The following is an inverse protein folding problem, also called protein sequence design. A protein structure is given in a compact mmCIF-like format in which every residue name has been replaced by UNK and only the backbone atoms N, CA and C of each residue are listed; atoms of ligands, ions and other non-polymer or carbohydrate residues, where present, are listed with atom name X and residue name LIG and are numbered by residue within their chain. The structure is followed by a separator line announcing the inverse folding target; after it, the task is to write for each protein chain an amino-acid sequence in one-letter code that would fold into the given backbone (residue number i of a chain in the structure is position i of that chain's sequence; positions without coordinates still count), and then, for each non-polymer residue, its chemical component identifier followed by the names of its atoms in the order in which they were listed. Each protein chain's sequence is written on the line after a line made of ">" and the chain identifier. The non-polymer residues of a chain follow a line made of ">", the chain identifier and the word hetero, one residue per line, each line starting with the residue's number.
data_IF_161360641217
#
_entry.id   IF_161360641217
#
_cell.length_a   1.000
_cell.length_b   1.000
_cell.length_c   1.000
_cell.angle_alpha   90.00
_cell.angle_beta   90.00
_cell.angle_gamma   90.00
#
_symmetry.space_group_name_H-M   'P 1'
#
loop_
_entity.id
_entity.type
_entity.pdbx_description
1 polymer ?
#
# COMPACT_ATOMS: atom_id res chain seq x y z
N UNK A 1 -76.57 -5.22 -29.07
CA UNK A 1 -75.84 -4.82 -30.44
C UNK A 1 -74.22 -4.64 -30.09
N UNK A 2 -73.82 -6.50 -29.43
CA UNK A 2 -72.59 -6.29 -28.70
C UNK A 2 -71.69 -7.06 -29.57
N UNK A 3 -71.30 -6.76 -30.06
CA UNK A 3 -69.80 -7.35 -31.04
C UNK A 3 -68.74 -6.17 -31.68
N UNK A 4 -69.02 -5.07 -31.47
CA UNK A 4 -67.92 -4.02 -32.01
C UNK A 4 -66.39 -3.78 -31.44
N UNK A 5 -67.14 -3.74 -29.86
CA UNK A 5 -66.22 -3.13 -28.85
C UNK A 5 -65.15 -4.01 -28.39
N UNK A 6 -64.95 -5.59 -28.21
CA UNK A 6 -64.50 -6.58 -27.97
C UNK A 6 -62.69 -6.30 -28.51
N UNK A 7 -63.32 -5.85 -30.22
CA UNK A 7 -62.10 -6.00 -30.97
C UNK A 7 -60.86 -5.04 -31.02
N UNK A 8 -61.22 -3.74 -30.62
CA UNK A 8 -60.49 -2.51 -30.05
C UNK A 8 -59.35 -3.06 -28.76
N UNK A 9 -60.04 -3.86 -28.29
CA UNK A 9 -58.72 -4.28 -26.72
C UNK A 9 -58.65 -5.23 -26.39
N UNK A 10 -58.27 -6.32 -27.71
CA UNK A 10 -57.50 -6.91 -27.94
C UNK A 10 -56.13 -6.71 -29.00
N UNK A 11 -56.34 -5.87 -29.60
CA UNK A 11 -55.90 -4.98 -30.83
C UNK A 11 -54.86 -4.50 -29.82
N UNK A 12 -55.00 -3.72 -29.10
CA UNK A 12 -54.44 -2.98 -28.11
C UNK A 12 -53.48 -3.86 -27.20
N UNK A 13 -53.87 -5.24 -26.84
CA UNK A 13 -53.37 -5.50 -25.66
C UNK A 13 -52.27 -6.06 -26.73
N UNK A 14 -52.47 -7.22 -27.74
CA UNK A 14 -51.74 -7.42 -28.60
C UNK A 14 -50.35 -6.71 -29.03
N UNK A 15 -50.33 -5.46 -29.05
CA UNK A 15 -49.60 -4.23 -29.61
C UNK A 15 -48.62 -4.14 -28.53
N UNK A 16 -49.61 -3.77 -27.45
CA UNK A 16 -48.30 -3.47 -25.87
C UNK A 16 -47.40 -4.82 -25.60
N UNK A 17 -47.96 -6.27 -26.02
CA UNK A 17 -47.38 -7.34 -25.96
C UNK A 17 -45.94 -7.50 -27.04
N UNK A 18 -46.54 -6.84 -28.25
CA UNK A 18 -45.38 -6.57 -29.32
C UNK A 18 -44.35 -5.41 -29.29
N UNK A 19 -44.67 -4.84 -28.71
CA UNK A 19 -44.14 -3.37 -27.95
C UNK A 19 -43.58 -3.72 -26.50
N UNK A 20 -43.39 -4.58 -25.82
CA UNK A 20 -43.10 -5.34 -24.74
C UNK A 20 -41.90 -6.24 -25.11
N UNK A 21 -41.94 -6.82 -26.44
CA UNK A 21 -41.22 -8.01 -27.30
C UNK A 21 -40.56 -7.48 -28.00
N UNK A 22 -40.62 -6.05 -28.48
CA UNK A 22 -39.67 -5.29 -29.78
C UNK A 22 -38.64 -4.50 -28.50
N UNK A 23 -39.31 -4.39 -27.19
CA UNK A 23 -38.00 -3.92 -26.40
C UNK A 23 -36.94 -4.67 -26.49
N UNK A 24 -36.27 -4.44 -27.32
CA UNK A 24 -35.05 -5.40 -27.36
C UNK A 24 -33.89 -5.14 -26.29
N UNK A 25 -33.80 -6.25 -25.39
CA UNK A 25 -33.06 -6.74 -24.58
C UNK A 25 -32.02 -6.56 -25.24
N UNK A 26 -31.03 -5.02 -25.64
CA UNK A 26 -29.65 -5.93 -26.31
C UNK A 26 -28.61 -5.86 -25.25
N UNK A 27 -28.93 -5.63 -24.46
CA UNK A 27 -28.04 -5.59 -23.00
C UNK A 27 -28.00 -7.29 -22.31
N UNK A 28 -29.04 -8.23 -22.13
CA UNK A 28 -29.56 -9.00 -21.60
C UNK A 28 -28.15 -10.17 -21.83
N UNK A 29 -27.76 -10.06 -23.30
CA UNK A 29 -27.15 -11.55 -23.77
C UNK A 29 -25.43 -11.37 -22.99
N UNK A 30 -25.55 -10.28 -23.45
CA UNK A 30 -23.96 -8.68 -23.16
C UNK A 30 -23.62 -8.89 -21.42
N UNK A 31 -24.78 -8.56 -20.62
CA UNK A 31 -24.52 -8.49 -19.45
C UNK A 31 -24.38 -10.05 -18.81
N UNK A 32 -24.88 -10.93 -19.53
CA UNK A 32 -24.37 -12.42 -19.67
C UNK A 32 -23.36 -12.69 -19.53
N UNK A 33 -22.68 -12.22 -20.75
CA UNK A 33 -21.48 -12.49 -20.99
C UNK A 33 -20.47 -11.62 -20.61
N UNK A 34 -20.56 -10.69 -19.72
CA UNK A 34 -19.66 -9.64 -19.03
C UNK A 34 -19.86 -10.56 -17.34
N UNK A 35 -21.07 -10.91 -16.94
CA UNK A 35 -21.39 -11.33 -15.53
C UNK A 35 -20.18 -13.06 -15.17
N UNK A 36 -20.92 -13.73 -16.87
CA UNK A 36 -19.63 -14.81 -16.62
C UNK A 36 -17.91 -14.69 -17.09
N UNK A 37 -18.02 -13.29 -17.80
CA UNK A 37 -16.68 -13.12 -17.46
C UNK A 37 -15.91 -12.44 -16.10
N UNK A 38 -16.95 -11.87 -15.71
CA UNK A 38 -16.22 -11.14 -14.33
C UNK A 38 -16.54 -12.77 -13.49
N UNK A 39 -17.37 -13.43 -13.37
CA UNK A 39 -17.27 -14.68 -12.70
C UNK A 39 -15.89 -15.70 -12.51
N UNK A 40 -15.52 -15.74 -14.07
CA UNK A 40 -13.98 -16.67 -14.27
C UNK A 40 -13.40 -15.68 -14.14
N UNK A 41 -13.11 -14.48 -14.30
CA UNK A 41 -12.06 -13.90 -13.72
C UNK A 41 -11.46 -13.79 -11.99
N UNK A 42 -12.68 -13.68 -11.50
CA UNK A 42 -12.42 -14.17 -10.30
C UNK A 42 -12.29 -15.11 -9.56
N UNK A 43 -12.27 -16.33 -9.87
CA UNK A 43 -12.47 -17.61 -9.72
C UNK A 43 -10.86 -17.83 -9.22
N UNK A 44 -10.33 -17.32 -9.82
CA UNK A 44 -8.52 -17.41 -9.34
C UNK A 44 -7.84 -16.66 -8.53
N UNK A 45 -9.00 -15.67 -8.07
CA UNK A 45 -8.25 -15.20 -6.79
C UNK A 45 -8.72 -15.21 -5.54
N UNK A 46 -7.80 -14.94 -4.69
CA UNK A 46 -7.95 -15.66 -3.37
C UNK A 46 -8.94 -15.06 -2.72
N UNK A 47 -9.84 -14.19 -2.79
CA UNK A 47 -11.46 -13.96 -2.75
C UNK A 47 -12.61 -14.10 -3.77
N UNK A 48 -13.13 -15.42 -4.56
CA UNK A 48 -13.82 -14.79 -5.77
C UNK A 48 -15.02 -14.47 -5.58
N UNK A 49 -15.99 -14.92 -3.94
CA UNK A 49 -17.03 -13.96 -4.04
C UNK A 49 -16.68 -12.96 -3.73
N UNK A 50 -15.98 -12.01 -3.01
CA UNK A 50 -15.91 -10.41 -2.63
C UNK A 50 -14.94 -9.43 -4.52
N UNK A 51 -14.73 -10.53 -4.66
CA UNK A 51 -14.28 -10.31 -6.41
C UNK A 51 -15.40 -10.36 -6.63
N UNK A 52 -16.41 -11.23 -7.21
CA UNK A 52 -17.74 -11.00 -8.26
C UNK A 52 -18.24 -9.84 -7.41
N UNK A 53 -18.66 -9.83 -6.04
CA UNK A 53 -19.69 -9.20 -5.87
C UNK A 53 -19.76 -7.67 -5.41
N UNK A 54 -18.11 -7.53 -5.93
CA UNK A 54 -17.64 -5.93 -5.89
C UNK A 54 -17.64 -5.13 -7.15
N UNK A 55 -17.22 -6.16 -8.14
CA UNK A 55 -17.00 -5.91 -9.82
C UNK A 55 -18.72 -6.36 -10.29
N UNK A 56 -19.30 -6.98 -10.02
CA UNK A 56 -20.51 -7.04 -10.67
C UNK A 56 -21.35 -6.01 -10.60
N UNK A 57 -21.63 -5.06 -9.99
CA UNK A 57 -22.34 -4.11 -10.40
C UNK A 57 -21.97 -2.85 -11.37
N UNK A 58 -20.18 -3.29 -11.76
CA UNK A 58 -20.01 -2.67 -12.86
C UNK A 58 -19.79 -3.27 -14.27
N UNK A 59 -20.89 -4.52 -14.48
CA UNK A 59 -20.80 -5.45 -15.08
C UNK A 59 -20.62 -4.39 -16.94
N UNK A 60 -21.53 -3.56 -17.13
CA UNK A 60 -21.64 -2.51 -17.79
C UNK A 60 -20.50 -2.19 -18.46
N UNK A 61 -19.78 -1.49 -17.33
CA UNK A 61 -18.62 -1.07 -17.71
C UNK A 61 -17.10 -1.91 -18.51
N UNK A 62 -17.05 -2.77 -17.22
CA UNK A 62 -16.19 -4.19 -17.42
C UNK A 62 -16.60 -4.85 -18.85
N UNK A 63 -17.35 -5.07 -19.21
CA UNK A 63 -17.63 -5.74 -20.34
C UNK A 63 -17.18 -7.29 -20.58
N UNK A 64 -15.90 -7.50 -21.40
CA UNK A 64 -15.32 -8.61 -21.19
C UNK A 64 -13.62 -8.31 -22.01
N UNK A 65 -13.50 -7.31 -21.04
CA UNK A 65 -12.55 -6.76 -21.05
C UNK A 65 -11.74 -6.47 -19.97
N UNK A 66 -10.59 -6.73 -20.04
CA UNK A 66 -9.50 -7.59 -18.97
C UNK A 66 -8.76 -6.27 -18.34
N UNK A 67 -8.31 -5.11 -19.32
CA UNK A 67 -8.04 -3.96 -18.66
C UNK A 67 -8.87 -3.30 -18.33
N UNK A 68 -10.34 -3.07 -18.47
CA UNK A 68 -11.37 -2.46 -17.83
C UNK A 68 -11.81 -3.34 -16.69
N UNK A 69 -11.55 -4.37 -16.53
CA UNK A 69 -11.65 -5.32 -15.55
C UNK A 69 -10.99 -4.90 -14.34
N UNK A 70 -9.71 -4.78 -14.62
CA UNK A 70 -7.88 -4.34 -13.65
C UNK A 70 -8.77 -3.33 -12.94
N UNK A 71 -8.68 -2.30 -14.46
CA UNK A 71 -8.91 -1.00 -13.73
C UNK A 71 -9.98 -0.46 -12.86
N UNK A 72 -10.76 -0.97 -13.26
CA UNK A 72 -12.30 -1.06 -12.08
C UNK A 72 -11.86 -1.50 -10.87
N UNK A 73 -11.31 -2.77 -10.67
CA UNK A 73 -10.89 -3.27 -9.86
C UNK A 73 -10.05 -2.61 -8.85
N UNK A 74 -9.30 -1.70 -9.35
CA UNK A 74 -8.18 -0.92 -8.50
C UNK A 74 -9.03 0.45 -8.33
N UNK A 75 -9.93 0.65 -9.24
CA UNK A 75 -10.96 1.89 -8.32
C UNK A 75 -11.58 1.44 -7.65
N UNK A 76 -12.24 0.72 -7.54
CA UNK A 76 -13.00 0.16 -6.14
C UNK A 76 -12.36 -0.34 -4.84
N UNK A 77 -10.97 -0.84 -5.13
CA UNK A 77 -10.20 -1.12 -3.92
C UNK A 77 -9.72 0.87 -3.21
N UNK A 78 -9.00 1.04 -4.07
CA UNK A 78 -8.84 2.71 -3.84
C UNK A 78 -9.61 3.43 -2.96
N UNK A 79 -11.05 3.39 -3.78
CA UNK A 79 -12.30 3.85 -2.93
C UNK A 79 -12.30 3.40 -1.19
N UNK A 80 -12.42 2.00 -1.73
CA UNK A 80 -12.49 1.48 0.00
C UNK A 80 -11.32 1.52 1.08
N UNK A 81 -9.99 1.35 0.30
CA UNK A 81 -8.92 1.39 1.21
C UNK A 81 -8.78 3.12 1.86
N UNK A 82 -9.08 4.56 1.01
CA UNK A 82 -9.54 5.87 1.50
C UNK A 82 -10.93 5.97 2.66
N UNK A 83 -11.91 5.00 2.39
CA UNK A 83 -12.98 4.98 3.17
C UNK A 83 -12.49 4.18 4.73
N UNK A 84 -11.74 3.10 4.37
CA UNK A 84 -10.90 2.52 5.85
C UNK A 84 -10.27 3.39 6.34
N UNK A 85 -8.99 4.07 5.99
CA UNK A 85 -8.12 5.08 6.16
C UNK A 85 -8.96 6.43 6.77
N UNK A 86 -10.16 6.91 6.43
CA UNK A 86 -11.11 8.03 6.99
C UNK A 86 -11.62 7.44 8.54
N UNK A 87 -12.09 6.05 8.41
CA UNK A 87 -13.04 5.65 9.32
C UNK A 87 -12.36 5.31 10.41
N UNK A 88 -10.89 4.74 9.96
CA UNK A 88 -9.77 4.60 11.26
C UNK A 88 -9.26 5.50 11.73
N UNK A 89 -9.27 6.63 11.04
CA UNK A 89 -8.75 8.17 11.61
C UNK A 89 -9.67 9.11 12.42
N UNK A 90 -11.12 9.02 12.06
CA UNK A 90 -12.37 8.76 12.65
C UNK A 90 -11.79 8.27 14.52
N UNK A 91 -11.46 6.81 14.13
CA UNK A 91 -11.91 5.83 15.43
C UNK A 91 -10.75 6.10 16.55
N UNK A 92 -9.71 6.52 15.36
CA UNK A 92 -7.88 7.43 16.94
C UNK A 92 -8.62 8.44 17.37
N UNK A 93 -9.75 9.50 17.00
CA UNK A 93 -10.08 10.35 18.00
C UNK A 93 -11.19 10.31 18.94
N UNK A 94 -11.90 8.93 18.92
CA UNK A 94 -13.07 8.62 19.67
C UNK A 94 -12.41 8.54 21.08
N UNK A 95 -13.30 8.76 22.20
CA UNK A 95 -13.15 8.60 23.79
C UNK A 95 -13.51 6.96 24.19
N UNK A 96 -12.28 6.27 24.84
CA UNK A 96 -12.42 4.80 25.34
C UNK A 96 -11.05 4.39 24.90
N UNK A 97 -10.56 4.62 24.00
CA UNK A 97 -9.13 3.71 23.32
C UNK A 97 -7.93 4.23 24.66
N UNK A 98 -7.13 2.99 25.30
CA UNK A 98 -6.02 3.76 25.26
C UNK A 98 -5.02 3.96 24.44
N UNK A 99 -3.98 4.69 25.21
CA UNK A 99 -2.49 5.59 24.38
C UNK A 99 -2.19 4.64 23.46
N UNK A 100 -1.96 2.79 23.37
CA UNK A 100 -1.66 1.99 22.52
C UNK A 100 -2.27 1.67 21.54
N UNK A 101 -3.90 1.50 22.06
CA UNK A 101 -4.72 1.27 20.31
C UNK A 101 -4.45 2.77 19.50
N UNK A 102 -5.08 3.97 20.15
CA UNK A 102 -4.44 5.29 19.63
C UNK A 102 -2.92 5.23 18.51
N UNK A 103 -1.98 4.89 18.97
CA UNK A 103 -0.81 4.74 18.30
C UNK A 103 -1.15 3.36 17.05
N UNK A 104 -2.15 2.31 17.58
CA UNK A 104 -1.61 1.06 16.44
C UNK A 104 -2.84 1.62 15.81
N UNK A 105 -3.80 2.61 15.62
CA UNK A 105 -4.78 3.37 14.73
C UNK A 105 -4.40 4.15 13.61
N UNK A 106 -3.26 5.12 14.48
CA UNK A 106 -2.51 6.36 13.89
C UNK A 106 -1.63 5.63 12.88
N UNK A 107 -0.35 4.38 13.43
CA UNK A 107 0.50 3.84 12.28
C UNK A 107 -0.53 3.11 11.13
N UNK A 108 -1.67 2.26 11.20
CA UNK A 108 -2.53 1.74 10.60
C UNK A 108 -2.95 3.12 9.34
N UNK A 109 -3.60 4.43 9.60
CA UNK A 109 -3.68 4.96 9.06
C UNK A 109 -2.82 5.95 8.20
N UNK A 110 -1.36 5.70 8.59
CA UNK A 110 -0.48 5.68 7.46
C UNK A 110 -0.07 4.75 6.43
N UNK A 111 -0.23 3.23 6.89
CA UNK A 111 -0.18 1.99 5.64
C UNK A 111 -1.07 2.10 5.22
N UNK A 112 -2.44 2.53 5.27
CA UNK A 112 -3.55 3.01 4.72
C UNK A 112 -3.14 3.95 3.44
N UNK A 113 -2.56 4.79 4.03
CA UNK A 113 -2.40 6.11 2.89
C UNK A 113 -1.12 5.81 2.34
N UNK A 114 -0.07 5.21 2.79
CA UNK A 114 0.85 4.72 1.16
C UNK A 114 0.20 3.44 0.27
N UNK A 115 -0.69 2.86 1.23
CA UNK A 115 -1.91 1.43 -0.03
C UNK A 115 -2.36 2.56 -1.10
N UNK A 116 -3.33 3.73 -0.26
CA UNK A 116 -3.62 5.02 -1.40
C UNK A 116 -2.84 5.05 -2.60
N UNK A 117 -1.68 5.95 -2.14
CA UNK A 117 -0.86 6.40 -3.05
C UNK A 117 -0.24 4.79 -4.16
N UNK A 118 -0.31 3.87 -3.50
CA UNK A 118 0.53 2.38 -4.64
C UNK A 118 -0.34 2.66 -5.53
N UNK A 119 -2.21 2.46 -5.01
CA UNK A 119 -3.48 1.87 -5.83
C UNK A 119 -3.45 3.37 -6.81
N UNK A 120 -2.96 4.66 -6.51
CA UNK A 120 -2.82 5.42 -7.66
C UNK A 120 -1.54 5.09 -8.78
N UNK A 121 -0.44 4.90 -8.51
CA UNK A 121 -0.11 4.69 -9.56
C UNK A 121 -0.11 3.79 -10.65
N UNK A 122 -0.35 2.38 -9.45
CA UNK A 122 -1.45 1.52 -10.17
C UNK A 122 -2.56 1.98 -11.13
N UNK A 123 -3.01 2.57 -10.66
CA UNK A 123 -4.74 3.33 -11.79
C UNK A 123 -3.45 4.19 -13.20
N UNK A 124 -2.36 5.05 -12.31
CA UNK A 124 -1.92 5.98 -13.38
C UNK A 124 -1.43 5.09 -14.64
N UNK A 125 -0.41 3.62 -14.20
CA UNK A 125 0.49 2.84 -14.98
C UNK A 125 -0.78 2.09 -15.97
N UNK A 126 -2.06 1.94 -15.87
CA UNK A 126 -3.06 1.41 -16.42
C UNK A 126 -3.43 2.60 -17.79
N UNK A 127 -3.33 3.75 -17.11
CA UNK A 127 -3.82 4.23 -18.21
C UNK A 127 -2.61 4.68 -20.03
N UNK A 128 -1.62 4.54 -19.44
CA UNK A 128 0.09 4.18 -20.23
C UNK A 128 -0.35 3.16 -20.44
N UNK A 129 -1.04 2.56 -21.50
CA UNK A 129 -1.01 1.17 -22.07
C UNK A 129 0.49 0.78 -22.82
N UNK A 130 1.33 0.33 -22.23
CA UNK A 130 2.54 -0.40 -22.20
C UNK A 130 2.75 -1.83 -21.97
N UNK A 131 3.01 -2.96 -22.54
CA UNK A 131 3.37 -4.26 -21.89
C UNK A 131 3.95 -4.24 -20.26
N UNK A 132 5.25 -3.38 -20.09
CA UNK A 132 5.86 -3.06 -19.14
C UNK A 132 4.77 -2.59 -18.01
N UNK A 133 4.31 -1.87 -18.27
CA UNK A 133 3.11 -1.21 -17.17
C UNK A 133 2.77 -2.00 -15.97
N UNK A 134 2.11 -3.66 -16.53
CA UNK A 134 1.40 -4.23 -16.00
C UNK A 134 2.45 -4.93 -14.73
N UNK A 135 3.59 -5.59 -15.17
CA UNK A 135 4.90 -5.70 -14.17
C UNK A 135 4.84 -4.85 -12.65
N UNK A 136 4.30 -3.06 -13.26
CA UNK A 136 4.40 -2.24 -12.09
C UNK A 136 2.85 -2.00 -11.58
N UNK A 137 2.05 -1.77 -12.50
CA UNK A 137 0.94 -2.59 -11.41
C UNK A 137 0.85 -3.32 -10.98
N UNK A 138 1.40 -4.95 -10.72
CA UNK A 138 1.29 -5.58 -10.19
C UNK A 138 2.39 -5.55 -8.63
N UNK A 139 3.64 -4.80 -9.33
CA UNK A 139 4.42 -4.40 -8.01
C UNK A 139 3.30 -3.72 -6.99
N UNK A 140 2.91 -2.54 -7.23
CA UNK A 140 2.12 -1.42 -6.58
C UNK A 140 1.25 -1.94 -5.71
N UNK A 141 -0.04 -2.46 -6.49
CA UNK A 141 -0.90 -3.45 -5.84
C UNK A 141 -0.18 -4.62 -4.59
N UNK A 142 0.55 -4.94 -5.01
CA UNK A 142 1.42 -6.16 -4.24
C UNK A 142 2.20 -4.80 -2.81
N UNK A 143 2.17 -4.05 -3.16
CA UNK A 143 2.72 -3.10 -2.46
C UNK A 143 1.42 -2.68 -0.97
N UNK A 144 0.20 -2.60 -1.71
CA UNK A 144 -1.08 -1.81 -1.39
C UNK A 144 -1.33 -3.13 0.15
N UNK A 145 -1.21 -4.26 -1.02
CA UNK A 145 -1.67 -5.30 0.02
C UNK A 145 -0.79 -5.58 1.07
N UNK A 146 0.57 -4.96 1.22
CA UNK A 146 1.29 -5.38 2.00
C UNK A 146 0.75 -4.43 3.36
N UNK A 147 0.95 -3.18 2.67
CA UNK A 147 0.45 -1.92 3.69
C UNK A 147 -0.83 -2.12 4.79
N UNK A 148 -1.67 -3.19 3.42
CA UNK A 148 -2.98 -3.32 4.18
C UNK A 148 -2.60 -4.33 5.37
N UNK A 149 -2.10 -5.65 5.14
CA UNK A 149 -1.70 -6.16 6.25
C UNK A 149 -1.00 -6.21 7.28
N UNK A 150 0.71 -5.00 7.44
CA UNK A 150 0.95 -4.09 8.07
C UNK A 150 -0.06 -3.55 9.29
N UNK A 151 -0.47 -2.83 8.43
CA UNK A 151 -2.38 -2.12 9.14
C UNK A 151 -3.01 -3.31 10.28
N UNK A 152 -3.32 -4.22 9.48
CA UNK A 152 -3.70 -5.34 10.57
C UNK A 152 -3.11 -5.91 11.62
N UNK A 153 -1.86 -6.53 11.18
CA UNK A 153 -0.94 -6.93 12.09
C UNK A 153 -0.80 -6.23 13.45
N UNK A 154 -0.13 -4.89 13.13
CA UNK A 154 -0.46 -4.27 14.18
C UNK A 154 -1.26 -3.83 15.28
N UNK A 155 -2.42 -4.30 15.20
CA UNK A 155 -3.59 -5.29 16.18
C UNK A 155 -3.46 -6.43 16.85
N UNK A 156 -2.40 -6.89 16.45
CA UNK A 156 -2.25 -8.82 17.03
C UNK A 156 -1.55 -8.96 17.84
N UNK A 157 -0.92 -7.89 18.41
CA UNK A 157 0.32 -7.87 19.39
C UNK A 157 -0.43 -7.41 20.65
N UNK A 158 -2.19 -7.57 20.71
CA UNK A 158 -3.17 -7.39 21.96
C UNK A 158 -3.65 -8.54 22.80
N UNK A 159 -2.65 -9.68 22.88
CA UNK A 159 -2.96 -10.93 23.92
C UNK A 159 -2.27 -10.43 25.04
N UNK A 160 -2.43 -9.11 26.10
CA UNK A 160 -2.92 -9.28 27.12
C UNK A 160 -3.50 -8.17 27.71
N UNK A 161 -4.66 -8.81 28.14
CA UNK A 161 -5.95 -8.23 29.26
C UNK A 161 -6.77 -6.98 28.29
N UNK A 162 -8.04 -7.71 27.72
CA UNK A 162 -9.05 -7.17 27.55
C UNK A 162 -9.42 -5.97 26.65
N UNK A 163 -9.30 -5.85 25.33
CA UNK A 163 -10.04 -5.04 24.36
C UNK A 163 -10.80 -5.58 23.70
N UNK A 164 -12.21 -4.98 23.03
CA UNK A 164 -12.84 -5.34 22.63
C UNK A 164 -12.92 -6.38 21.62
N UNK A 165 -13.68 -7.38 21.17
CA UNK A 165 -14.07 -8.24 20.07
C UNK A 165 -14.36 -7.18 18.77
N UNK A 166 -15.13 -6.43 19.17
CA UNK A 166 -15.81 -5.27 18.19
C UNK A 166 -14.84 -4.52 17.29
N UNK A 167 -13.36 -4.10 17.60
CA UNK A 167 -12.31 -3.63 16.96
C UNK A 167 -12.41 -4.69 15.84
N UNK A 168 -11.68 -5.50 15.92
CA UNK A 168 -11.05 -6.63 15.23
C UNK A 168 -12.15 -7.01 13.92
N UNK A 169 -13.26 -7.09 14.30
CA UNK A 169 -14.67 -7.45 13.40
C UNK A 169 -14.78 -5.78 12.19
N UNK A 170 -14.45 -4.89 13.21
CA UNK A 170 -14.44 -3.39 12.10
C UNK A 170 -13.26 -3.05 11.34
N UNK A 171 -12.11 -3.45 11.72
CA UNK A 171 -11.08 -3.38 11.04
C UNK A 171 -10.91 -4.41 9.69
N UNK A 172 -11.48 -5.67 10.32
CA UNK A 172 -11.63 -7.06 9.28
C UNK A 172 -13.01 -6.90 8.31
N UNK A 173 -13.25 -5.73 7.65
CA UNK A 173 -13.66 -6.03 6.62
C UNK A 173 -13.47 -7.29 5.60
N UNK A 174 -14.45 -7.59 4.78
CA UNK A 174 -13.96 -9.16 4.04
C UNK A 174 -12.87 -9.46 3.06
N UNK A 175 -11.91 -8.45 3.27
CA UNK A 175 -10.35 -7.90 2.90
C UNK A 175 -9.75 -8.21 4.03
N UNK A 176 -9.27 -9.58 4.49
CA UNK A 176 -7.47 -10.06 5.64
C UNK A 176 -7.88 -11.50 6.05
N UNK A 177 -6.91 -12.18 5.19
CA UNK A 177 -6.37 -13.17 5.79
C UNK A 177 -5.67 -14.30 4.99
N UNK A 178 -4.44 -14.44 4.92
CA UNK A 178 -3.39 -15.01 4.17
C UNK A 178 -3.10 -15.31 2.61
N UNK A 179 -2.13 -15.12 1.63
CA UNK A 179 -1.76 -15.17 0.94
C UNK A 179 -1.07 -16.91 1.07
N UNK A 180 -1.98 -17.72 0.65
CA UNK A 180 -1.46 -18.95 0.93
C UNK A 180 -0.14 -19.13 0.37
N UNK A 181 0.75 -18.91 0.94
CA UNK A 181 2.13 -19.38 0.92
C UNK A 181 2.63 -20.68 1.58
N UNK A 182 3.03 -21.40 0.86
CA UNK A 182 3.06 -22.82 1.73
C UNK A 182 4.18 -22.53 2.85
N UNK A 183 4.01 -22.84 4.09
CA UNK A 183 4.98 -22.32 5.33
C UNK A 183 6.07 -22.62 5.00
N UNK A 184 6.31 -23.42 3.74
CA UNK A 184 8.13 -23.85 3.65
C UNK A 184 8.58 -23.16 2.70
N UNK A 185 7.45 -22.90 1.66
CA UNK A 185 7.81 -21.39 0.59
C UNK A 185 8.43 -20.17 1.44
N UNK A 186 7.33 -20.02 2.38
CA UNK A 186 7.33 -18.83 3.34
C UNK A 186 9.08 -18.57 4.24
N UNK A 187 9.41 -19.67 4.85
CA UNK A 187 10.13 -20.30 5.19
C UNK A 187 11.59 -19.92 4.59
N UNK A 188 11.26 -20.40 3.31
CA UNK A 188 12.74 -20.23 2.45
C UNK A 188 13.12 -18.99 1.59
N UNK A 189 12.33 -18.06 1.99
CA UNK A 189 11.97 -16.84 1.79
C UNK A 189 12.82 -15.34 2.86
N UNK A 190 12.00 -15.78 4.16
CA UNK A 190 12.47 -15.98 5.36
C UNK A 190 14.11 -15.70 5.46
N UNK A 191 14.24 -17.06 5.26
CA UNK A 191 16.02 -17.35 4.87
C UNK A 191 16.69 -16.81 4.23
N UNK A 192 16.31 -16.57 2.94
CA UNK A 192 17.17 -15.86 2.03
C UNK A 192 17.31 -14.22 2.48
N UNK A 193 16.46 -13.74 3.25
CA UNK A 193 16.73 -12.30 4.11
C UNK A 193 17.47 -12.31 4.88
N UNK A 194 17.57 -13.34 5.63
CA UNK A 194 18.05 -13.81 6.76
C UNK A 194 19.72 -13.40 6.56
N UNK A 195 20.29 -14.96 5.09
CA UNK A 195 21.70 -14.58 4.29
C UNK A 195 21.74 -12.94 4.24
N UNK A 196 21.13 -12.60 3.30
CA UNK A 196 21.19 -11.18 2.90
C UNK A 196 21.79 -10.17 3.92
N UNK A 197 21.17 -10.36 5.03
CA UNK A 197 20.97 -9.26 6.53
C UNK A 197 22.40 -9.62 7.06
N UNK A 198 23.09 -10.77 6.91
CA UNK A 198 24.08 -11.17 7.45
C UNK A 198 24.98 -10.61 7.14
N UNK A 199 25.20 -9.74 6.18
CA UNK A 199 26.15 -8.94 5.66
C UNK A 199 26.31 -7.60 5.97
N UNK A 200 25.26 -7.25 6.81
CA UNK A 200 24.74 -5.88 6.85
C UNK A 200 25.48 -5.46 7.99
N UNK A 201 25.81 -4.32 8.52
CA UNK A 201 26.55 -3.73 9.65
C UNK A 201 25.12 -3.78 10.54
N UNK A 202 23.93 -4.17 10.56
CA UNK A 202 22.63 -3.99 11.24
C UNK A 202 22.15 -5.30 11.28
N UNK A 203 22.42 -6.75 11.17
CA UNK A 203 21.49 -7.85 10.97
C UNK A 203 20.75 -7.69 11.64
N UNK A 204 20.20 -7.77 12.47
CA UNK A 204 19.11 -7.59 13.11
C UNK A 204 18.02 -6.77 12.84
N UNK A 205 18.29 -5.43 12.73
CA UNK A 205 17.35 -4.40 12.05
C UNK A 205 17.44 -4.77 10.64
N UNK A 206 18.13 -5.21 9.82
CA UNK A 206 17.90 -5.50 8.27
C UNK A 206 16.72 -6.79 8.62
N UNK A 207 16.71 -7.57 9.28
CA UNK A 207 16.10 -8.87 8.84
C UNK A 207 14.60 -8.26 9.60
N UNK A 208 14.64 -7.92 10.61
CA UNK A 208 13.30 -7.53 11.10
C UNK A 208 12.67 -6.14 10.40
N UNK A 209 13.04 -5.63 9.59
CA UNK A 209 12.42 -4.47 9.02
C UNK A 209 11.60 -5.15 7.54
N UNK A 210 13.13 -5.82 7.13
CA UNK A 210 12.62 -7.08 5.75
C UNK A 210 11.85 -8.36 5.66
N UNK A 211 11.79 -8.93 6.51
CA UNK A 211 11.01 -10.20 7.35
C UNK A 211 9.97 -10.41 7.06
N UNK A 212 8.74 -8.86 6.97
CA UNK A 212 7.76 -9.22 6.93
C UNK A 212 7.25 -9.05 5.45
N UNK A 213 8.23 -8.65 4.35
CA UNK A 213 7.77 -8.43 2.93
C UNK A 213 8.49 -9.57 2.35
N UNK A 214 8.37 -10.81 3.42
CA UNK A 214 9.58 -11.91 2.38
C UNK A 214 8.41 -12.55 1.31
N UNK A 215 7.06 -13.02 1.46
CA UNK A 215 6.27 -13.20 0.38
C UNK A 215 6.22 -12.30 -1.02
N UNK A 216 6.91 -11.01 -0.63
CA UNK A 216 6.83 -10.33 -2.22
C UNK A 216 8.37 -10.06 -2.58
N UNK A 217 9.70 -10.08 -1.84
CA UNK A 217 10.83 -10.55 -1.78
C UNK A 217 11.14 -11.76 -3.09
N UNK A 218 10.48 -13.07 -2.53
CA UNK A 218 10.60 -14.41 -3.10
C UNK A 218 12.01 -14.75 -3.74
N UNK A 219 12.86 -13.90 -3.03
CA UNK A 219 14.47 -14.77 -3.35
C UNK A 219 14.47 -13.95 -4.59
N UNK A 220 14.42 -12.48 -5.11
CA UNK A 220 14.58 -11.81 -5.64
C UNK A 220 15.38 -10.77 -5.76
N UNK A 221 16.81 -10.27 -5.98
CA UNK A 221 17.37 -9.00 -5.51
C UNK A 221 17.00 -7.71 -5.83
N UNK A 222 16.92 -7.86 -6.95
CA UNK A 222 16.36 -6.52 -7.38
C UNK A 222 14.65 -6.08 -6.48
N UNK A 223 13.91 -7.14 -5.83
CA UNK A 223 13.00 -6.98 -5.83
C UNK A 223 13.43 -6.52 -4.12
N UNK A 224 14.28 -7.36 -3.62
CA UNK A 224 14.85 -7.26 -2.14
C UNK A 224 15.25 -5.82 -1.78
N UNK A 225 15.67 -5.38 -3.21
CA UNK A 225 16.58 -3.97 -2.81
C UNK A 225 15.38 -3.02 -2.86
N UNK A 226 14.51 -2.77 -3.99
CA UNK A 226 13.17 -2.30 -4.13
C UNK A 226 12.50 -1.89 -2.72
N UNK A 227 12.20 -3.09 -2.20
CA UNK A 227 11.48 -2.64 -1.08
C UNK A 227 12.84 -2.18 0.08
N UNK A 228 13.78 -2.51 0.39
CA UNK A 228 15.08 -2.05 1.14
C UNK A 228 14.99 -0.76 1.08
N UNK A 229 15.09 0.38 -0.06
CA UNK A 229 14.97 1.56 -0.06
C UNK A 229 13.54 1.62 0.21
N UNK A 230 12.42 1.44 -0.26
CA UNK A 230 11.36 1.72 0.19
C UNK A 230 11.07 1.54 1.61
N UNK A 231 11.57 0.69 2.15
CA UNK A 231 11.16 0.94 3.81
C UNK A 231 12.35 2.32 4.68
N UNK A 232 13.49 2.12 3.77
CA UNK A 232 14.24 3.48 4.08
C UNK A 232 13.39 4.84 4.15
N UNK A 233 12.98 4.49 2.91
CA UNK A 233 11.88 6.07 2.51
C UNK A 233 11.40 6.49 3.65
N UNK A 234 10.49 5.38 4.06
CA UNK A 234 9.13 5.45 5.03
C UNK A 234 9.97 5.75 6.29
N UNK A 235 10.96 5.29 6.30
CA UNK A 235 11.68 5.81 7.96
C UNK A 235 12.49 7.36 8.04
N UNK A 236 12.79 7.65 6.68
CA UNK A 236 13.36 8.88 6.68
C UNK A 236 11.81 9.73 6.17
N UNK A 237 10.74 9.68 6.33
CA UNK A 237 9.88 10.57 6.47
C UNK A 237 9.16 10.68 7.28
N UNK A 238 9.39 9.53 8.38
CA UNK A 238 8.56 9.81 9.22
C UNK A 238 9.64 10.71 10.38
N UNK A 239 10.98 10.38 10.14
CA UNK A 239 11.87 10.94 11.09
C UNK A 239 11.98 12.63 10.57
N UNK A 240 11.80 13.26 9.39
CA UNK A 240 11.76 14.36 8.74
C UNK A 240 10.58 15.15 9.17
N UNK A 241 9.00 14.62 9.45
CA UNK A 241 7.91 14.75 10.16
C UNK A 241 8.35 15.29 11.51
N UNK A 242 8.80 14.35 11.78
CA UNK A 242 9.28 14.58 13.69
C UNK A 242 10.09 15.54 14.15
N UNK A 243 10.95 15.76 13.49
CA UNK A 243 12.14 16.85 13.51
C UNK A 243 11.50 18.68 13.03
N UNK A 244 10.56 18.52 11.78
CA UNK A 244 10.07 19.34 11.57
C UNK A 244 8.98 19.84 12.49
N UNK A 245 8.00 18.80 13.64
CA UNK A 245 7.31 18.96 14.72
C UNK A 245 8.25 19.85 16.09
N UNK A 246 8.95 19.07 16.24
CA UNK A 246 10.29 19.44 17.39
C UNK A 246 10.65 20.86 17.12
N UNK A 247 11.16 21.18 15.26
CA UNK A 247 11.27 22.58 15.26
C UNK A 247 10.52 23.73 15.52
N UNK A 248 9.17 23.18 15.35
CA UNK A 248 8.41 24.57 15.39
C UNK A 248 7.81 24.18 16.80
N UNK A 249 8.17 23.57 17.73
CA UNK A 249 7.89 23.86 19.40
C UNK A 249 8.27 25.04 19.90
N UNK A 250 7.51 26.55 19.86
CA UNK A 250 8.61 27.34 20.37
C UNK A 250 8.35 27.32 21.66
N UNK A 251 9.92 28.34 22.25
CA UNK A 251 10.15 27.76 23.83
C UNK A 251 10.29 26.83 24.61
N UNK A 252 10.59 25.85 23.72
CA UNK A 252 10.96 24.41 24.47
C UNK A 252 12.34 24.47 24.07
N UNK A 253 12.77 24.61 22.93
CA UNK A 253 14.82 24.58 22.61
C UNK A 253 15.71 25.86 22.81
N UNK A 254 16.98 25.37 23.58
CA UNK A 254 17.49 26.20 23.72
C UNK A 254 18.56 26.80 22.24
N UNK A 255 19.19 27.65 21.82
CA UNK A 255 19.20 27.81 20.55
C UNK A 255 20.46 26.93 19.81
N UNK A 256 21.18 26.27 20.79
CA UNK A 256 22.12 24.82 20.14
C UNK A 256 20.70 24.11 19.77
N UNK A 257 20.31 23.83 20.45
CA UNK A 257 18.99 22.32 20.14
C UNK A 257 18.63 23.02 19.18
N UNK A 258 18.11 23.98 18.52
CA UNK A 258 17.54 24.45 17.49
C UNK A 258 18.21 24.43 16.21
N UNK A 259 19.51 24.91 16.47
CA UNK A 259 21.15 24.66 14.79
C UNK A 259 20.93 23.00 14.85
N UNK A 260 21.24 22.55 15.90
CA UNK A 260 21.30 20.78 15.47
C UNK A 260 20.05 20.22 14.60
N UNK A 261 18.73 20.41 15.46
CA UNK A 261 17.71 20.05 14.57
C UNK A 261 16.89 20.35 12.96
N UNK A 262 18.12 22.16 12.94
CA UNK A 262 17.89 22.11 11.63
C UNK A 262 18.40 21.64 11.09
N UNK A 263 19.65 21.67 11.24
CA UNK A 263 21.19 20.63 10.57
C UNK A 263 20.31 19.32 10.43
N UNK A 264 20.56 18.97 11.17
CA UNK A 264 19.68 17.08 11.01
C UNK A 264 18.81 16.80 10.61
N UNK A 265 17.50 17.61 9.76
CA UNK A 265 16.46 17.90 9.41
C UNK A 265 16.73 18.50 8.09
N UNK A 266 18.12 18.98 7.38
CA UNK A 266 18.40 19.23 6.05
C UNK A 266 19.13 17.90 5.77
N UNK A 267 20.19 17.73 6.52
CA UNK A 267 20.69 15.91 6.45
C UNK A 267 19.31 14.55 5.91
N UNK A 268 18.50 15.12 6.61
CA UNK A 268 17.30 13.73 6.54
C UNK A 268 16.53 14.36 5.44
N UNK A 269 16.59 15.43 5.13
CA UNK A 269 16.19 16.01 3.55
C UNK A 269 16.66 15.62 2.12
N UNK A 270 18.25 15.70 2.36
CA UNK A 270 19.13 14.62 1.65
C UNK A 270 19.02 13.49 1.28
N UNK A 271 18.53 12.98 2.52
CA UNK A 271 18.32 11.52 2.63
C UNK A 271 17.47 11.24 1.78
N UNK A 272 16.43 11.81 1.86
CA UNK A 272 15.12 11.42 0.85
C UNK A 272 15.46 11.42 -0.37
N UNK A 273 15.41 12.97 -0.71
CA UNK A 273 15.74 13.01 -2.41
C UNK A 273 17.02 12.03 -2.67
N UNK A 274 18.09 11.54 -2.09
CA UNK A 274 18.90 10.09 -2.70
C UNK A 274 18.43 8.77 -2.64
N UNK A 275 17.34 8.58 -2.11
CA UNK A 275 16.73 7.41 -1.05
C UNK A 275 15.16 6.91 -2.73
N UNK A 276 14.48 8.57 -3.06
CA UNK A 276 13.94 8.72 -3.84
C UNK A 276 14.85 8.43 -5.36
N UNK A 277 15.94 9.40 -5.60
CA UNK A 277 16.86 9.10 -6.74
C UNK A 277 17.16 7.64 -6.73
N UNK A 278 17.48 7.06 -5.96
CA UNK A 278 17.79 5.57 -6.04
C UNK A 278 16.44 4.47 -6.36
N UNK A 279 15.37 5.05 -5.45
CA UNK A 279 14.14 4.60 -6.18
C UNK A 279 13.98 4.27 -7.52
N UNK A 280 13.82 5.29 -7.74
CA UNK A 280 13.47 6.13 -9.41
C UNK A 280 14.91 4.90 -10.37
N UNK A 281 16.03 4.91 -10.22
CA UNK A 281 17.16 4.00 -10.77
C UNK A 281 16.66 2.52 -10.91
N UNK A 282 16.31 2.37 -9.57
CA UNK A 282 16.27 0.84 -9.85
C UNK A 282 14.24 0.20 -10.28
N UNK A 283 13.42 1.38 -10.92
CA UNK A 283 12.51 1.43 -11.93
C UNK A 283 13.30 0.76 -13.16
N UNK A 284 13.99 1.48 -13.48
CA UNK A 284 14.94 1.53 -14.84
C UNK A 284 15.52 0.16 -14.66
N UNK A 285 15.41 -1.01 -14.07
CA UNK A 285 16.21 -1.99 -13.71
C UNK A 285 15.05 -3.39 -13.94
N UNK A 286 15.65 -4.18 -14.66
CA UNK A 286 14.96 -5.14 -15.93
C UNK A 286 15.62 -6.53 -15.07
N UNK A 287 16.47 -6.53 -14.38
CA UNK A 287 17.45 -7.40 -13.90
C UNK A 287 18.34 -8.33 -14.87
N UNK A 288 18.38 -7.37 -16.31
CA UNK A 288 19.72 -8.48 -17.43
C UNK A 288 20.71 -7.42 -16.83
N UNK A 289 21.68 -8.42 -17.21
CA UNK A 289 23.00 -8.47 -16.37
C UNK A 289 23.71 -7.27 -17.48
N UNK A 290 23.32 -6.43 -18.05
CA UNK A 290 24.12 -5.40 -18.75
C UNK A 290 25.24 -4.18 -18.70
N UNK A 291 26.33 -3.70 -19.43
CA UNK A 291 26.51 -2.84 -18.30
C UNK A 291 26.06 -1.79 -18.16
N UNK A 292 25.09 -1.15 -18.89
CA UNK A 292 24.21 -0.14 -18.51
C UNK A 292 23.07 -0.77 -17.31
N UNK A 293 22.73 -1.60 -16.94
CA UNK A 293 21.96 -1.85 -15.46
C UNK A 293 23.60 -2.21 -14.13
N UNK A 294 24.32 -2.09 -14.90
CA UNK A 294 25.91 -2.38 -13.73
C UNK A 294 26.28 -0.83 -13.68
N UNK A 295 26.40 0.06 -14.20
CA UNK A 295 26.17 1.62 -13.96
C UNK A 295 25.07 2.48 -13.22
N UNK A 296 24.15 1.79 -13.61
CA UNK A 296 22.47 1.71 -12.25
C UNK A 296 23.00 1.52 -10.99
N UNK A 297 23.81 0.50 -10.73
CA UNK A 297 23.75 -0.03 -9.80
C UNK A 297 25.21 0.40 -8.99
N UNK A 298 25.86 0.81 -9.55
CA UNK A 298 26.95 1.51 -8.85
C UNK A 298 26.63 2.88 -8.47
N UNK A 299 25.85 3.70 -9.46
CA UNK A 299 24.97 4.99 -8.93
C UNK A 299 23.96 4.91 -7.84
N UNK A 300 23.14 3.94 -7.99
CA UNK A 300 22.53 3.69 -6.81
C UNK A 300 23.47 3.14 -5.29
N UNK A 301 24.26 2.49 -5.47
CA UNK A 301 25.31 2.26 -4.14
C UNK A 301 25.39 3.61 -3.81
N UNK A 302 25.95 4.80 -4.82
CA UNK A 302 26.47 5.99 -4.34
C UNK A 302 26.14 6.72 -3.80
N UNK A 303 24.37 7.06 -3.67
CA UNK A 303 23.53 7.47 -3.72
C UNK A 303 23.00 7.19 -1.67
N UNK A 304 22.96 5.56 -1.78
CA UNK A 304 22.74 4.79 -0.98
C UNK A 304 24.08 5.07 0.15
N UNK A 305 25.05 5.22 0.18
CA UNK A 305 26.46 5.77 1.01
C UNK A 305 26.11 7.27 1.18
N UNK A 306 25.65 7.97 0.57
CA UNK A 306 25.76 9.14 1.16
C UNK A 306 24.76 9.41 1.72
N UNK A 307 23.17 8.43 1.60
CA UNK A 307 22.13 9.19 2.45
C UNK A 307 22.20 8.01 4.33
N UNK A 308 23.30 7.15 3.96
CA UNK A 308 24.05 6.71 5.20
C UNK A 308 24.82 7.68 6.09
N UNK A 309 25.90 8.36 5.12
CA UNK A 309 26.97 9.36 5.48
C UNK A 309 25.87 10.57 6.62
N UNK A 310 24.34 11.15 5.78
CA UNK A 310 23.91 11.82 5.70
C UNK A 310 22.93 11.74 7.53
N UNK A 311 22.75 10.67 7.51
CA UNK A 311 22.13 9.58 7.96
C UNK A 311 22.89 9.71 9.92
N UNK A 312 24.16 9.90 9.67
CA UNK A 312 25.33 9.33 10.80
C UNK A 312 25.81 10.77 11.03
N UNK A 313 26.19 11.63 10.07
CA UNK A 313 26.11 13.67 10.41
C UNK A 313 24.74 13.82 10.89
N UNK A 314 23.62 13.75 10.55
CA UNK A 314 22.58 13.86 11.70
C UNK A 314 22.48 13.81 13.18
N UNK A 315 22.40 12.16 13.59
CA UNK A 315 23.08 11.74 14.42
C UNK A 315 24.27 11.97 15.58
N UNK A 316 25.39 12.38 15.01
CA UNK A 316 26.44 12.72 15.57
C UNK A 316 26.56 14.01 16.05
N UNK A 317 26.44 14.95 15.47
CA UNK A 317 26.01 16.15 15.89
C UNK A 317 24.80 16.66 17.35
N UNK A 318 24.37 15.35 17.36
CA UNK A 318 23.45 15.42 18.93
C UNK A 318 24.64 15.09 20.12
N UNK A 319 25.54 14.41 19.24
CA UNK A 319 26.65 13.76 20.66
C UNK A 319 27.59 14.77 21.36
N UNK A 320 27.72 15.90 20.27
CA UNK A 320 28.68 17.07 20.79
C UNK A 320 28.11 18.42 21.45
N UNK A 321 27.27 18.55 21.26
CA UNK A 321 26.23 19.44 21.84
C UNK A 321 25.31 18.76 22.48
N UNK A 322 25.68 19.87 23.71
CA UNK A 322 24.75 19.56 25.33
C UNK A 322 23.47 19.80 25.29
N UNK A 323 22.88 18.55 23.99
CA UNK A 323 21.64 18.34 23.95
C UNK A 323 20.45 17.10 24.92
N UNK A 324 19.67 18.02 25.83
CA UNK A 324 18.87 17.14 27.04
C UNK A 324 18.65 15.78 26.43
N UNK A 325 18.92 14.84 27.04
CA UNK A 325 18.75 13.41 27.10
C UNK A 325 17.38 13.02 26.79
N UNK A 326 16.38 13.73 26.83
CA UNK A 326 15.09 13.11 26.31
C UNK A 326 15.07 13.63 25.30
N UNK A 327 15.18 14.68 24.26
CA UNK A 327 15.55 15.28 23.21
C UNK A 327 16.25 14.43 22.32
N UNK A 328 17.61 14.04 22.86
CA UNK A 328 18.59 13.16 22.43
C UNK A 328 17.98 11.57 22.22
N UNK A 329 17.53 11.10 22.99
CA UNK A 329 16.76 9.82 22.92
C UNK A 329 15.68 9.76 21.85
N UNK A 330 14.79 10.65 22.07
CA UNK A 330 13.56 11.30 21.13
C UNK A 330 13.85 11.30 19.73
N UNK A 331 15.19 11.60 18.93
CA UNK A 331 15.76 12.18 17.87
C UNK A 331 16.21 11.01 17.66
N UNK A 332 17.09 10.09 18.32
CA UNK A 332 17.80 8.70 18.12
C UNK A 332 16.84 7.70 18.18
N UNK A 333 15.87 7.57 18.78
CA UNK A 333 14.52 6.86 18.54
C UNK A 333 13.92 6.74 17.30
N UNK A 334 13.70 8.38 16.51
CA UNK A 334 13.24 7.91 15.80
C UNK A 334 13.86 8.02 14.08
N UNK A 335 15.36 8.66 14.32
CA UNK A 335 16.38 8.25 12.71
C UNK A 335 16.93 7.05 13.04
N UNK A 336 17.19 6.38 13.97
CA UNK A 336 18.14 4.96 13.67
C UNK A 336 16.86 3.99 13.41
N UNK A 337 15.49 4.42 13.16
CA UNK A 337 14.91 3.08 13.81
C UNK A 337 14.38 2.34 12.23
#
# INVERSE_FOLDING_TARGET
>A
MDAICCCKHLITSFLIILVSSLSTECGRPYQEASTVFIRTSCSSTSYPRLCYSSLVKHADLIQTNRVVLTGTALNVTLASTKSTSAMMSTLAKSQGLNPREVAAMKDCVEELGDSVDELRRSIDEMNHLRPSNFDDVQTWVSAALTDESTCTDGFQETDIGGADSNIKNTIRGPSASKSTTTTDSLKAYKKFIKDQCNSTTYPNVCYKSLSPYASKIKRNRVTLTKISIHVALKAAKSAYSTLTKVSKSKGKLTHGETLVIADCRENVEDTLDLLEQSADGLANLNGTSTNDEKFQWDTIKTWMSAAITDESTCTDEFQEIQVRPSLQKKIKTTVDK
#
